data_IF_468349661053
#
_entry.id   IF_468349661053
#
_cell.length_a   1.000
_cell.length_b   1.000
_cell.length_c   1.000
_cell.angle_alpha   90.00
_cell.angle_beta   90.00
_cell.angle_gamma   90.00
#
_symmetry.space_group_name_H-M   'P 1'
#
loop_
_entity.id
_entity.type
_entity.pdbx_description
1 polymer ?
#
# COMPACT_ATOMS: atom_id res chain seq x y z
N UNK A 1 -2.80 11.43 -9.43
CA UNK A 1 -3.15 10.23 -10.30
C UNK A 1 -3.66 11.11 -11.42
N UNK A 2 -4.32 12.13 -11.30
CA UNK A 2 -5.49 12.84 -11.99
C UNK A 2 -4.19 13.42 -13.50
N UNK A 3 -3.21 14.34 -12.62
CA UNK A 3 -2.05 14.99 -12.86
C UNK A 3 -1.35 13.81 -14.21
N UNK A 4 -0.67 12.67 -13.58
CA UNK A 4 -0.11 12.22 -14.22
C UNK A 4 -0.67 11.45 -15.27
N UNK A 5 -2.04 11.03 -15.12
CA UNK A 5 -2.79 10.38 -16.60
C UNK A 5 -2.78 11.24 -17.57
N UNK A 6 -3.57 12.58 -17.29
CA UNK A 6 -3.43 13.60 -18.21
C UNK A 6 -1.74 13.92 -18.52
N UNK A 7 -1.05 14.32 -18.12
CA UNK A 7 0.52 14.59 -19.02
C UNK A 7 1.16 13.42 -19.83
N UNK A 8 0.99 12.09 -19.16
CA UNK A 8 1.04 11.00 -20.37
C UNK A 8 -0.45 10.75 -20.99
N UNK A 9 -1.44 11.33 -20.92
CA UNK A 9 -2.16 10.91 -22.17
C UNK A 9 -1.89 12.06 -23.36
N UNK A 10 -1.90 13.22 -22.74
CA UNK A 10 -1.03 14.20 -23.90
C UNK A 10 0.40 13.96 -24.19
N UNK A 11 1.17 13.09 -23.48
CA UNK A 11 2.31 12.64 -24.73
C UNK A 11 2.37 11.19 -25.14
N UNK A 12 1.29 10.93 -25.21
CA UNK A 12 0.31 9.62 -26.24
C UNK A 12 1.42 8.18 -25.32
N UNK A 13 1.26 8.41 -23.96
CA UNK A 13 1.86 7.75 -23.36
C UNK A 13 1.06 6.55 -23.49
N UNK A 14 0.01 5.80 -23.64
CA UNK A 14 -1.26 4.80 -22.88
C UNK A 14 -0.86 3.38 -22.10
N UNK A 15 0.56 3.34 -22.49
CA UNK A 15 0.97 1.74 -21.93
C UNK A 15 2.53 2.02 -21.29
N UNK A 16 2.06 2.15 -19.94
CA UNK A 16 3.46 2.07 -19.17
C UNK A 16 3.76 1.03 -18.43
N UNK A 17 5.07 0.54 -18.88
CA UNK A 17 5.82 -0.61 -18.66
C UNK A 17 7.00 -0.74 -17.49
N UNK A 18 7.22 0.46 -17.57
CA UNK A 18 8.70 0.95 -16.76
C UNK A 18 8.52 2.27 -16.07
N UNK A 19 9.53 2.24 -14.55
CA UNK A 19 9.51 3.34 -13.63
C UNK A 19 10.26 4.51 -14.23
N UNK A 20 10.97 4.50 -14.93
CA UNK A 20 11.63 5.43 -15.94
C UNK A 20 10.35 6.01 -16.97
N UNK A 21 9.96 5.44 -17.52
CA UNK A 21 8.16 6.09 -18.27
C UNK A 21 7.57 6.52 -17.25
N UNK A 22 7.09 6.30 -16.32
CA UNK A 22 6.27 6.77 -15.04
C UNK A 22 6.91 8.15 -14.92
N UNK A 23 8.46 7.80 -14.56
CA UNK A 23 9.30 9.85 -14.20
C UNK A 23 8.71 10.32 -15.57
N UNK A 24 8.87 9.91 -16.86
CA UNK A 24 8.83 10.51 -18.23
C UNK A 24 7.27 11.49 -18.13
N UNK A 25 6.55 11.09 -17.07
CA UNK A 25 5.14 11.93 -16.95
C UNK A 25 5.61 13.14 -16.42
N UNK A 26 6.32 13.52 -15.60
CA UNK A 26 6.96 14.91 -15.02
C UNK A 26 7.30 15.38 -15.50
N UNK A 27 7.85 15.36 -16.58
CA UNK A 27 8.76 16.12 -17.69
C UNK A 27 8.64 17.35 -18.09
N UNK A 28 6.89 16.91 -18.88
CA UNK A 28 6.06 18.48 -18.96
C UNK A 28 5.92 19.64 -18.14
N UNK A 29 6.09 19.01 -16.82
CA UNK A 29 5.70 19.51 -15.90
C UNK A 29 7.14 20.77 -15.14
N UNK A 30 7.86 20.45 -15.66
CA UNK A 30 9.56 20.84 -15.61
C UNK A 30 10.11 21.82 -16.25
N UNK A 31 9.62 22.16 -17.96
CA UNK A 31 10.27 22.59 -18.78
C UNK A 31 10.77 23.81 -18.46
N UNK A 32 10.62 24.46 -17.36
CA UNK A 32 11.44 25.71 -17.16
C UNK A 32 13.07 25.57 -16.51
N UNK A 33 13.45 24.30 -16.91
CA UNK A 33 14.64 23.83 -16.01
C UNK A 33 15.65 23.57 -17.51
N UNK A 34 16.56 23.46 -18.01
CA UNK A 34 17.49 23.28 -18.46
C UNK A 34 17.84 21.81 -18.12
N UNK A 35 18.21 20.64 -18.97
CA UNK A 35 17.80 18.88 -18.45
C UNK A 35 16.15 18.50 -17.78
N UNK A 36 15.40 18.91 -18.05
CA UNK A 36 13.79 18.86 -17.73
C UNK A 36 13.38 17.28 -17.37
N UNK A 37 14.18 16.47 -18.46
CA UNK A 37 14.12 14.92 -18.30
C UNK A 37 14.96 14.37 -17.43
N UNK A 38 16.01 14.70 -16.94
CA UNK A 38 16.62 14.27 -15.45
C UNK A 38 16.52 14.88 -14.19
N UNK A 39 15.91 15.85 -14.31
CA UNK A 39 15.40 16.72 -12.91
C UNK A 39 14.42 15.66 -12.93
N UNK A 40 13.38 15.55 -13.65
CA UNK A 40 11.79 14.57 -13.73
C UNK A 40 12.54 13.19 -13.17
N UNK A 41 13.25 12.44 -14.04
CA UNK A 41 13.52 11.17 -13.19
C UNK A 41 14.13 11.01 -11.64
N UNK A 42 15.26 12.37 -11.68
CA UNK A 42 15.69 12.43 -10.00
C UNK A 42 14.43 13.24 -9.03
N UNK A 43 13.65 13.44 -9.46
CA UNK A 43 12.65 13.93 -8.00
C UNK A 43 12.09 12.87 -7.91
N UNK A 44 11.42 12.16 -9.40
CA UNK A 44 10.70 10.21 -9.10
C UNK A 44 11.90 9.92 -8.38
N UNK A 45 12.85 9.83 -8.79
CA UNK A 45 13.43 8.19 -7.69
C UNK A 45 13.75 9.18 -6.27
N UNK A 46 13.81 10.18 -6.07
CA UNK A 46 13.61 10.64 -4.79
C UNK A 46 12.36 10.36 -3.76
N UNK A 47 11.50 10.57 -4.44
CA UNK A 47 9.92 10.29 -4.11
C UNK A 47 9.79 8.94 -3.65
N UNK A 48 10.78 7.64 -4.66
CA UNK A 48 10.04 6.37 -4.24
C UNK A 48 10.99 6.16 -3.42
N UNK A 49 11.89 6.63 -3.43
CA UNK A 49 13.15 5.90 -2.50
C UNK A 49 12.13 6.48 -0.73
N UNK A 50 12.21 7.62 -0.67
CA UNK A 50 11.67 8.55 0.58
C UNK A 50 10.37 7.68 0.57
N UNK A 51 9.27 7.42 0.05
CA UNK A 51 8.18 6.79 0.19
C UNK A 51 8.54 5.40 0.55
N UNK A 52 9.60 4.57 -0.10
CA UNK A 52 10.21 2.99 0.39
C UNK A 52 10.01 3.00 1.62
N UNK A 53 11.14 3.71 1.84
CA UNK A 53 11.25 4.04 3.45
C UNK A 53 10.78 3.97 4.56
N UNK A 54 9.31 4.63 4.32
CA UNK A 54 8.81 4.44 5.25
C UNK A 54 7.63 3.22 5.40
N UNK A 55 7.52 2.82 3.83
CA UNK A 55 5.98 2.13 3.05
C UNK A 55 6.57 0.52 4.14
N UNK A 56 8.20 0.20 3.26
CA UNK A 56 8.62 -1.17 3.71
C UNK A 56 8.53 -1.55 5.39
N UNK A 57 9.18 -0.61 6.07
CA UNK A 57 8.85 -1.14 7.71
C UNK A 57 7.21 -0.85 8.25
N UNK A 58 6.39 -0.07 7.31
CA UNK A 58 5.40 0.22 8.39
C UNK A 58 4.64 -1.59 7.74
N UNK A 59 4.33 -1.90 6.84
CA UNK A 59 3.91 -2.74 5.95
C UNK A 59 4.64 -4.28 6.64
N UNK A 60 5.77 -4.42 6.63
CA UNK A 60 6.07 -5.62 7.45
C UNK A 60 5.67 -5.61 8.79
N UNK A 61 5.79 -4.42 9.38
CA UNK A 61 5.48 -4.39 10.97
C UNK A 61 3.85 -4.65 11.01
N UNK A 62 3.12 -4.30 10.07
CA UNK A 62 1.58 -4.65 9.78
C UNK A 62 1.21 -6.49 9.63
N UNK A 63 2.00 -6.85 8.68
CA UNK A 63 2.11 -8.15 8.16
C UNK A 63 2.27 -9.50 9.54
N UNK A 64 3.78 -8.84 10.42
CA UNK A 64 3.88 -9.28 11.39
C UNK A 64 2.74 -9.34 12.60
N UNK A 65 2.44 -8.32 13.35
CA UNK A 65 1.29 -8.15 13.78
C UNK A 65 0.28 -8.65 13.35
N UNK A 66 -0.55 -8.86 12.09
CA UNK A 66 -1.34 -9.63 11.87
C UNK A 66 -1.19 -11.26 11.90
N UNK A 67 -0.29 -11.83 11.95
CA UNK A 67 0.63 -13.19 11.60
C UNK A 67 0.35 -13.54 13.33
N UNK A 68 1.12 -12.39 14.39
CA UNK A 68 1.45 -12.72 15.48
C UNK A 68 0.74 -12.85 16.61
N UNK A 69 -0.92 -12.15 16.12
CA UNK A 69 -2.37 -12.00 16.48
C UNK A 69 -2.75 -12.92 16.43
N UNK A 70 -2.33 -13.96 14.36
CA UNK A 70 -3.52 -14.85 14.10
C UNK A 70 -2.94 -16.57 15.45
N UNK A 71 -1.70 -16.11 15.27
CA UNK A 71 -1.14 -17.23 16.02
C UNK A 71 -0.49 -17.34 17.23
N UNK A 72 -0.99 -15.97 18.05
CA UNK A 72 -0.70 -16.16 19.53
C UNK A 72 0.77 -15.96 19.70
N UNK A 73 1.34 -15.36 19.34
CA UNK A 73 2.61 -15.10 19.19
C UNK A 73 2.84 -14.08 20.20
N UNK A 74 4.44 -13.89 20.90
CA UNK A 74 4.62 -12.71 21.62
C UNK A 74 4.72 -11.39 20.79
N UNK A 75 4.45 -10.08 20.32
CA UNK A 75 4.26 -9.40 19.26
C UNK A 75 4.93 -7.89 20.30
N UNK A 76 4.91 -6.79 19.57
CA UNK A 76 5.48 -5.92 20.14
C UNK A 76 6.91 -5.02 19.22
N UNK A 77 7.05 -3.84 18.57
CA UNK A 77 7.99 -3.20 18.40
C UNK A 77 9.38 -2.74 19.48
N UNK A 78 8.49 -2.85 20.60
CA UNK A 78 9.22 -2.07 21.86
C UNK A 78 10.24 -3.79 22.89
N UNK A 79 9.29 -4.66 22.57
CA UNK A 79 10.07 -6.18 22.71
C UNK A 79 11.37 -6.21 22.32
N UNK A 80 12.50 -7.13 22.68
CA UNK A 80 13.71 -7.06 22.45
C UNK A 80 13.64 -8.46 21.72
N UNK A 81 14.01 -8.28 20.37
CA UNK A 81 14.26 -9.64 19.51
C UNK A 81 14.39 -11.15 20.11
N UNK A 82 15.41 -11.13 21.12
CA UNK A 82 15.38 -12.55 22.05
C UNK A 82 13.33 -12.79 22.87
N UNK A 83 12.68 -11.63 22.74
CA UNK A 83 11.49 -11.73 23.47
C UNK A 83 10.41 -12.25 22.48
N UNK A 84 9.88 -11.66 21.12
CA UNK A 84 9.51 -11.78 19.85
C UNK A 84 9.99 -12.23 18.76
N UNK A 85 11.03 -13.67 18.95
CA UNK A 85 11.66 -13.92 17.66
C UNK A 85 10.50 -13.73 16.08
N UNK A 86 9.68 -14.60 16.77
CA UNK A 86 8.77 -15.00 15.44
C UNK A 86 8.07 -13.82 15.03
N UNK A 87 7.61 -12.60 15.75
CA UNK A 87 7.71 -11.34 14.96
C UNK A 87 8.67 -10.85 14.53
N UNK A 88 9.82 -10.38 14.63
CA UNK A 88 11.18 -9.72 14.00
C UNK A 88 11.23 -11.37 12.68
N UNK A 89 10.87 -12.15 13.04
CA UNK A 89 11.75 -13.63 11.70
C UNK A 89 10.37 -13.10 10.60
N UNK A 90 9.34 -12.99 10.70
CA UNK A 90 8.13 -12.44 10.15
C UNK A 90 8.82 -11.09 8.67
N UNK A 91 9.43 -9.94 9.53
CA UNK A 91 9.73 -8.92 9.75
C UNK A 91 10.97 -9.47 8.12
N UNK A 92 11.86 -10.11 9.19
CA UNK A 92 13.18 -10.13 8.16
C UNK A 92 12.48 -10.94 6.87
N UNK A 93 11.93 -12.11 7.24
CA UNK A 93 11.56 -13.15 6.16
C UNK A 93 10.85 -12.03 4.50
N UNK A 94 9.88 -11.81 5.09
CA UNK A 94 9.22 -10.49 4.72
C UNK A 94 9.59 -9.61 3.67
N UNK A 95 11.19 -8.96 4.42
CA UNK A 95 11.55 -8.06 3.35
C UNK A 95 12.86 -8.81 2.70
N UNK A 96 13.26 -10.18 2.94
CA UNK A 96 14.30 -10.62 2.61
C UNK A 96 13.25 -11.55 0.77
N UNK A 97 12.26 -11.73 1.19
CA UNK A 97 11.45 -12.18 0.38
C UNK A 97 11.47 -10.85 -0.65
N UNK A 98 11.03 -10.04 -0.52
CA UNK A 98 10.94 -8.88 -1.37
C UNK A 98 12.16 -8.17 -2.37
N UNK A 99 12.90 -8.40 -1.39
CA UNK A 99 14.90 -8.30 -1.88
C UNK A 99 14.81 -9.14 -3.02
N UNK A 100 14.54 -10.15 -2.79
CA UNK A 100 14.65 -11.35 -3.47
C UNK A 100 14.27 -11.25 -4.55
N UNK A 101 12.72 -11.06 -5.28
CA UNK A 101 11.70 -10.96 -5.85
C UNK A 101 12.72 -9.39 -6.81
N UNK A 102 13.06 -8.44 -6.23
CA UNK A 102 13.56 -7.17 -7.05
C UNK A 102 14.87 -8.02 -7.78
N UNK A 103 15.50 -9.03 -7.34
CA UNK A 103 16.86 -9.44 -8.06
C UNK A 103 16.33 -10.34 -9.18
N UNK A 104 15.24 -11.07 -9.12
CA UNK A 104 14.34 -12.31 -10.34
C UNK A 104 14.26 -11.79 -11.44
N UNK A 105 14.37 -10.33 -11.96
CA UNK A 105 13.94 -9.58 -12.78
C UNK A 105 12.41 -9.32 -13.15
N UNK A 106 11.86 -9.68 -11.96
CA UNK A 106 10.52 -9.05 -12.58
C UNK A 106 10.42 -7.61 -12.54
N UNK A 107 9.25 -7.23 -13.44
CA UNK A 107 9.46 -5.79 -13.47
C UNK A 107 8.31 -5.57 -12.41
N UNK A 108 8.74 -4.33 -11.63
CA UNK A 108 8.15 -3.83 -10.86
C UNK A 108 6.69 -3.16 -10.60
N UNK A 109 6.21 -2.88 -12.14
CA UNK A 109 5.01 -2.27 -12.21
C UNK A 109 4.01 -3.71 -12.43
N UNK A 110 4.59 -5.02 -12.65
CA UNK A 110 3.75 -6.11 -12.93
C UNK A 110 3.74 -6.63 -11.71
N UNK A 111 4.40 -6.38 -11.01
CA UNK A 111 4.19 -7.09 -9.69
C UNK A 111 3.59 -5.97 -8.56
N UNK A 112 3.24 -4.73 -8.80
CA UNK A 112 2.69 -3.85 -8.17
C UNK A 112 0.88 -4.00 -8.81
N UNK A 113 0.82 -4.15 -10.23
CA UNK A 113 -0.56 -4.70 -10.85
C UNK A 113 -0.86 -5.95 -9.84
N UNK A 114 -0.29 -7.58 -9.85
CA UNK A 114 -0.70 -8.73 -9.64
C UNK A 114 -0.75 -8.27 -7.92
N UNK A 115 -0.20 -7.74 -7.21
CA UNK A 115 -0.35 -7.25 -5.76
C UNK A 115 -2.05 -6.83 -5.43
N UNK A 116 -2.32 -5.41 -6.21
CA UNK A 116 -2.90 -5.23 -6.24
C UNK A 116 -4.85 -5.58 -6.64
N UNK A 117 -4.07 -6.54 -7.60
CA UNK A 117 -5.52 -7.51 -8.21
C UNK A 117 -6.05 -8.54 -6.87
N UNK A 118 -4.58 -9.10 -6.38
CA UNK A 118 -4.82 -10.02 -5.10
C UNK A 118 -5.40 -9.27 -4.13
N UNK A 119 -4.85 -8.38 -4.12
CA UNK A 119 -5.96 -7.29 -2.84
C UNK A 119 -7.19 -7.05 -3.01
N UNK A 120 -7.37 -6.64 -4.55
CA UNK A 120 -8.70 -6.24 -4.57
C UNK A 120 -9.88 -7.93 -4.30
N UNK A 121 -9.29 -8.89 -4.85
CA UNK A 121 -9.99 -10.49 -4.53
C UNK A 121 -10.51 -10.60 -3.30
N UNK A 122 -9.02 -10.75 -2.41
CA UNK A 122 -9.01 -10.51 -0.87
C UNK A 122 -9.91 -9.84 0.13
N UNK A 123 -10.15 -8.62 -0.54
CA UNK A 123 -10.86 -7.34 0.07
C UNK A 123 -12.14 -7.83 0.37
N UNK A 124 -12.63 -8.70 -0.94
CA UNK A 124 -13.96 -8.76 -1.15
C UNK A 124 -14.64 -9.42 0.43
N UNK A 125 -13.74 -10.84 0.36
CA UNK A 125 -14.71 -11.98 1.48
C UNK A 125 -14.37 -11.19 2.78
N UNK A 126 -13.28 -10.42 3.19
CA UNK A 126 -13.17 -9.18 4.24
C UNK A 126 -13.72 -8.22 4.30
N UNK A 127 -14.36 -7.72 3.58
CA UNK A 127 -16.02 -6.91 3.78
C UNK A 127 -17.03 -7.79 3.97
N UNK A 128 -17.25 -8.76 3.32
CA UNK A 128 -18.42 -9.59 4.03
C UNK A 128 -18.24 -9.91 5.11
N UNK A 129 -16.95 -10.57 5.69
CA UNK A 129 -17.02 -11.36 6.93
C UNK A 129 -16.96 -9.68 8.01
N UNK A 130 -16.47 -8.55 7.51
CA UNK A 130 -16.21 -7.23 8.84
C UNK A 130 -17.92 -7.11 8.64
N UNK A 131 -18.72 -6.73 7.71
CA UNK A 131 -19.82 -6.56 7.55
C UNK A 131 -20.88 -7.46 8.71
N UNK A 132 -20.94 -8.58 8.40
CA UNK A 132 -21.39 -9.16 9.31
C UNK A 132 -20.96 -9.66 11.27
N UNK A 133 -19.49 -9.13 11.69
CA UNK A 133 -19.31 -8.74 12.60
C UNK A 133 -19.98 -7.59 13.29
N UNK A 134 -19.73 -6.57 12.31
CA UNK A 134 -20.44 -5.49 12.49
C UNK A 134 -22.09 -5.23 13.08
N UNK A 135 -23.02 -6.31 12.33
CA UNK A 135 -24.13 -6.31 13.02
C UNK A 135 -24.20 -7.45 13.85
N UNK A 136 -23.59 -8.46 14.52
CA UNK A 136 -23.42 -9.38 16.13
C UNK A 136 -23.36 -8.79 16.87
N UNK A 137 -25.01 -8.37 17.52
CA UNK A 137 -25.10 -8.30 19.07
C UNK A 137 -24.23 -8.79 20.21
N UNK A 138 -23.15 -9.89 20.30
CA UNK A 138 -22.49 -10.18 21.17
C UNK A 138 -21.03 -9.61 21.04
N UNK A 139 -20.71 -8.95 19.80
CA UNK A 139 -19.54 -8.65 19.62
C UNK A 139 -19.53 -6.62 20.21
N UNK A 140 -20.67 -6.01 19.78
CA UNK A 140 -20.78 -4.73 19.48
C UNK A 140 -22.05 -4.49 20.79
N UNK A 141 -22.33 -5.05 21.46
CA UNK A 141 -23.42 -5.11 22.63
C UNK A 141 -24.63 -4.12 21.95
N UNK A 142 -24.57 -2.97 22.88
CA UNK A 142 -25.81 -2.06 21.86
C UNK A 142 -25.48 -1.53 21.14
N UNK A 143 -24.25 -1.28 20.55
CA UNK A 143 -23.75 -0.59 19.06
C UNK A 143 -23.79 -1.05 18.00
N UNK A 144 -24.97 -2.29 17.81
CA UNK A 144 -25.47 -2.36 17.03
C UNK A 144 -25.49 -1.48 15.41
N UNK A 145 -25.00 -1.48 14.06
CA UNK A 145 -25.31 -0.94 13.01
C UNK A 145 -26.50 -0.65 12.46
N UNK A 146 -27.56 -0.40 13.63
CA UNK A 146 -29.15 -0.49 12.70
C UNK A 146 -29.73 -0.24 11.55
N UNK A 147 -29.98 -0.31 10.69
CA UNK A 147 -30.12 0.09 9.10
C UNK A 147 -30.84 1.45 9.29
N UNK A 148 -31.55 1.49 10.42
CA UNK A 148 -32.62 3.46 10.51
C UNK A 148 -31.26 3.86 10.90
N UNK A 149 -29.96 4.13 11.29
CA UNK A 149 -29.09 4.94 12.11
C UNK A 149 -27.98 5.49 10.75
N UNK A 150 -27.95 5.24 9.60
CA UNK A 150 -27.06 5.93 8.51
C UNK A 150 -27.81 7.16 8.44
N UNK A 151 -28.08 7.91 8.88
CA UNK A 151 -28.47 9.41 8.68
C UNK A 151 -27.51 9.96 8.32
N UNK A 152 -27.71 9.50 6.50
CA UNK A 152 -26.79 10.73 5.79
C UNK A 152 -26.95 12.34 5.94
N UNK A 153 -27.68 12.91 6.85
CA UNK A 153 -27.88 13.64 7.36
C UNK A 153 -26.49 14.65 8.33
N UNK A 154 -25.90 13.97 8.86
CA UNK A 154 -24.48 14.03 9.87
C UNK A 154 -23.49 14.04 8.42
N UNK A 155 -23.45 13.83 7.73
CA UNK A 155 -22.45 14.67 6.57
C UNK A 155 -22.75 15.55 5.79
N UNK A 156 -23.56 15.92 5.90
CA UNK A 156 -24.63 17.20 4.73
C UNK A 156 -24.71 18.63 5.15
N UNK A 157 -24.24 18.44 7.10
CA UNK A 157 -24.34 19.67 7.92
C UNK A 157 -22.95 19.69 8.30
N UNK A 158 -21.51 19.61 8.19
CA UNK A 158 -20.33 19.79 8.28
C UNK A 158 -19.72 19.82 6.92
#
# INVERSE_FOLDING_TARGET
MITSAGSLYFAGITDIQTADQAASALEPLITSFPNSGQIAKLIFAFGIIGTGLFAIPVLSASSAFALSDTFGWKEGLEKKFSQAKSFYSVIAVSTLIGVWITFSHIDPIHALILSAVINAVVTVPILFIVLRLANDKKILEDKINTRSGFHLKSFILM
#
